data_IF_321081263313
#
_entry.id   IF_321081263313
#
_cell.length_a   1.000
_cell.length_b   1.000
_cell.length_c   1.000
_cell.angle_alpha   90.00
_cell.angle_beta   90.00
_cell.angle_gamma   90.00
#
_symmetry.space_group_name_H-M   'P 1'
#
loop_
_entity.id
_entity.type
_entity.pdbx_description
1 polymer ?
#
# COMPACT_ATOMS: atom_id res chain seq x y z
N UNK A 1 15.38 1.82 -6.62
CA UNK A 1 14.24 1.39 -7.33
C UNK A 1 13.33 2.45 -6.80
N UNK A 2 13.06 2.14 -5.39
CA UNK A 2 11.93 2.83 -4.98
C UNK A 2 12.38 4.45 -5.19
N UNK A 3 13.49 4.81 -4.81
CA UNK A 3 13.49 6.23 -4.94
C UNK A 3 13.66 6.97 -6.43
N UNK A 4 13.69 6.24 -7.59
CA UNK A 4 13.64 6.75 -8.31
C UNK A 4 12.51 7.06 -8.64
N UNK A 5 11.01 6.34 -8.45
CA UNK A 5 9.42 6.35 -8.60
C UNK A 5 9.21 7.38 -7.40
N UNK A 6 9.58 7.45 -6.39
CA UNK A 6 9.52 8.54 -5.44
C UNK A 6 10.08 10.42 -6.31
N UNK A 7 10.80 10.49 -6.87
CA UNK A 7 11.32 11.59 -7.79
C UNK A 7 10.80 11.18 -9.23
N UNK A 8 10.22 10.46 -9.54
CA UNK A 8 9.45 10.90 -10.75
C UNK A 8 8.70 12.07 -10.82
N UNK A 9 8.20 12.51 -11.76
CA UNK A 9 7.10 14.13 -11.93
C UNK A 9 5.69 13.26 -12.16
N UNK A 10 5.52 12.14 -12.81
CA UNK A 10 4.27 11.19 -13.42
C UNK A 10 3.48 10.90 -11.51
N UNK A 11 4.83 10.07 -11.18
CA UNK A 11 4.58 9.89 -9.71
C UNK A 11 3.83 10.76 -8.60
N UNK A 12 4.53 12.13 -8.31
CA UNK A 12 4.36 13.01 -7.56
C UNK A 12 3.38 14.20 -7.93
N UNK A 13 3.03 13.79 -9.17
CA UNK A 13 1.39 14.05 -9.78
C UNK A 13 0.42 13.22 -9.98
N UNK A 14 0.26 12.40 -9.58
CA UNK A 14 -0.65 11.10 -9.01
C UNK A 14 -1.04 11.34 -7.55
N UNK A 15 0.16 11.58 -7.00
CA UNK A 15 -0.09 11.33 -5.50
C UNK A 15 -1.50 13.01 -5.18
N UNK A 16 -0.60 13.53 -6.04
CA UNK A 16 -1.94 14.92 -5.88
C UNK A 16 -3.14 14.86 -6.45
N UNK A 17 -3.69 14.22 -7.59
CA UNK A 17 -4.49 13.75 -8.25
C UNK A 17 -5.22 12.80 -7.16
N UNK A 18 -4.62 11.85 -6.68
CA UNK A 18 -5.29 10.99 -5.45
C UNK A 18 -5.98 11.97 -4.52
N UNK A 19 -5.15 12.59 -4.08
CA UNK A 19 -5.41 13.37 -2.98
C UNK A 19 -6.78 14.39 -3.20
N UNK A 20 -6.76 14.82 -4.53
CA UNK A 20 -8.12 15.80 -4.78
C UNK A 20 -9.38 14.56 -4.92
N UNK A 21 -9.56 13.81 -4.90
CA UNK A 21 -10.53 12.39 -4.72
C UNK A 21 -10.51 12.19 -4.02
N UNK A 22 -9.38 11.35 -2.91
CA UNK A 22 -9.67 10.47 -1.60
C UNK A 22 -10.39 11.62 -0.62
N UNK A 23 -11.31 10.88 0.20
CA UNK A 23 -12.01 11.59 1.32
C UNK A 23 -10.93 11.54 2.56
N UNK A 24 -11.33 12.14 3.36
CA UNK A 24 -10.36 12.28 4.80
C UNK A 24 -10.84 10.69 5.28
N UNK A 25 -12.36 10.64 5.71
CA UNK A 25 -12.99 9.38 6.10
C UNK A 25 -12.10 8.32 5.43
N UNK A 26 -11.86 7.80 4.69
CA UNK A 26 -11.53 6.72 3.63
C UNK A 26 -9.97 6.44 3.78
N UNK A 27 -9.08 7.93 3.75
CA UNK A 27 -7.55 8.00 4.27
C UNK A 27 -7.18 7.61 5.82
N UNK A 28 -8.56 7.97 6.41
CA UNK A 28 -8.43 7.60 8.07
C UNK A 28 -8.59 6.13 8.32
N UNK A 29 -9.69 5.40 7.71
CA UNK A 29 -9.57 4.37 7.48
C UNK A 29 -8.50 2.96 7.12
N UNK A 30 -8.27 3.42 5.83
CA UNK A 30 -6.84 2.66 5.33
C UNK A 30 -5.66 2.98 5.97
N UNK A 31 -5.40 4.09 6.36
CA UNK A 31 -4.18 4.05 7.82
C UNK A 31 -4.45 3.80 8.78
N UNK A 32 -5.92 3.15 9.60
CA UNK A 32 -6.03 3.24 10.63
C UNK A 32 -5.19 2.76 11.92
N UNK A 33 -4.06 1.65 11.16
CA UNK A 33 -3.17 1.24 12.40
C UNK A 33 -2.18 2.26 12.74
N UNK A 34 -2.09 2.76 12.00
CA UNK A 34 -1.11 4.58 12.08
C UNK A 34 -1.24 5.69 13.28
N UNK A 35 -3.23 5.77 12.58
CA UNK A 35 -4.14 6.98 12.50
C UNK A 35 -4.29 6.96 14.07
N UNK A 36 -4.84 5.32 14.48
CA UNK A 36 -5.94 5.64 15.70
C UNK A 36 -5.14 5.56 17.14
N UNK A 37 -4.03 5.48 17.08
CA UNK A 37 -3.06 5.39 18.40
C UNK A 37 -2.30 6.78 18.47
N UNK A 38 -2.98 7.82 17.81
CA UNK A 38 -2.31 8.99 17.82
C UNK A 38 -3.27 10.50 17.82
N UNK A 39 -2.99 11.14 19.17
CA UNK A 39 -3.76 12.36 18.91
C UNK A 39 -4.07 13.18 18.36
N UNK A 40 -2.76 13.66 17.40
CA UNK A 40 -2.80 14.41 16.54
C UNK A 40 -2.01 13.27 15.30
N UNK A 41 -2.54 13.04 14.89
CA UNK A 41 -1.55 12.15 13.27
C UNK A 41 -1.52 13.11 12.17
N UNK A 42 0.33 12.81 12.15
CA UNK A 42 0.77 13.26 11.20
C UNK A 42 0.09 13.21 9.51
N UNK A 43 -0.04 14.67 8.82
CA UNK A 43 -0.49 14.39 7.35
C UNK A 43 0.04 13.02 6.55
N UNK A 44 1.42 12.50 6.84
CA UNK A 44 2.20 11.60 6.19
C UNK A 44 1.26 10.23 6.52
N UNK A 45 0.72 10.27 7.65
CA UNK A 45 -0.35 8.93 8.22
C UNK A 45 -1.23 8.54 7.10
N UNK A 46 -1.82 10.17 6.60
CA UNK A 46 -3.21 10.08 5.80
C UNK A 46 -2.85 9.75 4.32
N UNK A 47 -1.51 10.29 4.03
CA UNK A 47 -0.72 9.99 2.54
C UNK A 47 -0.58 8.58 2.74
N UNK A 48 -0.04 7.91 2.95
CA UNK A 48 0.81 6.46 3.04
C UNK A 48 -0.12 5.51 2.10
N UNK A 49 -1.55 5.30 2.56
CA UNK A 49 -2.45 4.61 1.92
C UNK A 49 -2.04 4.78 0.54
N UNK A 50 -2.12 6.35 0.16
CA UNK A 50 -2.66 6.45 -1.56
C UNK A 50 -0.84 6.21 -2.29
N UNK A 51 0.17 6.50 -0.97
CA UNK A 51 1.65 6.14 -1.69
C UNK A 51 1.42 4.41 -2.14
N UNK A 52 1.24 3.71 -0.91
CA UNK A 52 1.32 2.74 -1.26
C UNK A 52 0.07 1.86 -2.23
N UNK A 53 -0.52 2.16 -2.27
CA UNK A 53 -1.30 2.06 -3.56
C UNK A 53 -1.23 2.37 -5.19
N UNK A 54 -0.29 3.65 -5.11
CA UNK A 54 0.40 3.86 -6.12
C UNK A 54 1.36 3.23 -6.77
N UNK A 55 2.53 2.48 -5.51
CA UNK A 55 3.57 1.59 -6.25
C UNK A 55 2.86 0.44 -6.69
N UNK A 56 1.48 0.28 -6.39
CA UNK A 56 1.05 -0.94 -7.47
C UNK A 56 1.07 -0.67 -8.81
N UNK A 57 0.98 0.12 -9.30
CA UNK A 57 0.69 0.52 -10.76
C UNK A 57 2.31 1.30 -10.94
N UNK A 58 3.14 1.67 -10.55
CA UNK A 58 4.34 2.57 -10.60
C UNK A 58 5.85 1.08 -10.79
N UNK A 59 5.55 0.05 -10.08
CA UNK A 59 6.28 -1.05 -9.58
C UNK A 59 5.66 -1.71 -10.84
N UNK A 60 4.61 -1.87 -11.68
CA UNK A 60 3.74 -2.42 -12.53
C UNK A 60 3.96 -3.97 -12.05
N UNK A 61 2.91 -4.49 -11.11
CA UNK A 61 3.31 -5.49 -10.22
C UNK A 61 1.67 -6.29 -10.93
N UNK A 62 1.59 -7.40 -10.92
CA UNK A 62 -0.05 -7.93 -11.33
C UNK A 62 -0.39 -8.30 -10.46
N UNK A 63 0.23 -9.15 -9.43
CA UNK A 63 -0.49 -8.98 -7.96
C UNK A 63 0.30 -8.41 -6.86
N UNK A 64 -0.07 -8.40 -5.28
CA UNK A 64 0.44 -7.82 -4.07
C UNK A 64 -0.03 -9.29 -3.08
N UNK A 65 0.99 -9.23 -2.41
CA UNK A 65 0.91 -10.22 -1.24
C UNK A 65 1.05 -9.31 -0.33
N UNK A 66 0.40 -9.39 1.05
CA UNK A 66 0.28 -9.07 2.27
C UNK A 66 -0.74 -9.23 3.36
N UNK A 67 -0.48 -9.87 4.83
CA UNK A 67 -1.14 -9.80 5.85
C UNK A 67 -2.43 -9.43 5.69
N UNK A 68 -3.28 -9.84 6.53
CA UNK A 68 -4.88 -9.61 6.65
C UNK A 68 -5.13 -7.96 7.41
N UNK A 69 -3.96 -7.32 7.70
CA UNK A 69 -3.74 -6.29 8.05
C UNK A 69 -3.46 -5.03 7.34
N UNK A 70 -3.23 -5.65 6.05
CA UNK A 70 -3.52 -4.83 4.54
C UNK A 70 -4.85 -4.69 4.03
N UNK A 71 -6.01 -5.07 4.59
CA UNK A 71 -6.98 -5.32 3.57
C UNK A 71 -7.17 -3.89 3.47
N UNK A 72 -7.58 -3.91 4.39
CA UNK A 72 -8.00 -2.08 3.93
C UNK A 72 -7.08 -0.77 3.35
N UNK A 73 -5.84 -1.32 2.81
CA UNK A 73 -5.06 -0.34 2.10
C UNK A 73 -5.11 -0.98 0.30
N UNK A 74 -5.69 -2.12 0.42
CA UNK A 74 -6.00 -2.94 -0.32
C UNK A 74 -7.17 -2.83 -0.67
N UNK A 75 -8.39 -2.43 -0.01
CA UNK A 75 -9.71 -2.44 -0.72
C UNK A 75 -9.60 -0.59 -1.05
N UNK A 76 -8.46 -0.34 -0.50
CA UNK A 76 -8.70 1.80 -0.58
C UNK A 76 -8.24 1.35 -2.32
N UNK A 77 -6.91 0.60 -2.45
CA UNK A 77 -6.33 0.65 -4.06
C UNK A 77 -7.45 0.14 -4.83
N UNK A 78 -8.73 -0.48 -4.75
CA UNK A 78 -9.30 -1.29 -5.14
C UNK A 78 -10.49 -0.40 -5.75
N UNK A 79 -10.78 0.75 -5.09
CA UNK A 79 -11.84 2.02 -4.82
C UNK A 79 -11.23 2.91 -5.93
N UNK A 80 -9.88 3.59 -5.04
CA UNK A 80 -9.45 4.39 -6.29
C UNK A 80 -8.03 4.48 -7.11
N UNK A 81 -7.69 3.54 -7.61
CA UNK A 81 -7.21 3.42 -8.69
C UNK A 81 -7.50 3.28 -10.07
N UNK A 82 -8.66 2.40 -10.12
CA UNK A 82 -9.42 2.73 -11.00
C UNK A 82 -10.03 4.22 -11.93
N UNK A 83 -10.29 5.08 -10.64
CA UNK A 83 -11.01 6.47 -10.65
C UNK A 83 -9.52 7.27 -11.03
N UNK A 84 -8.32 6.94 -11.27
CA UNK A 84 -7.26 7.52 -12.12
C UNK A 84 -6.93 6.64 -13.65
N UNK A 85 -7.77 6.02 -13.54
CA UNK A 85 -7.17 5.46 -15.08
C UNK A 85 -6.70 4.34 -15.20
N UNK A 86 -6.14 3.94 -13.62
CA UNK A 86 -5.71 2.09 -13.57
C UNK A 86 -5.73 1.29 -13.82
N UNK A 87 -5.36 -0.04 -14.04
CA UNK A 87 -6.29 -1.46 -13.74
C UNK A 87 -5.98 -1.98 -12.55
N UNK A 88 -7.06 -2.69 -11.88
CA UNK A 88 -6.79 -3.60 -10.53
C UNK A 88 -5.63 -4.43 -10.77
N UNK A 89 -5.23 -4.28 -9.22
CA UNK A 89 -4.18 -5.24 -8.75
C UNK A 89 -4.81 -6.39 -8.38
N UNK A 90 -4.06 -7.89 -8.43
CA UNK A 90 -4.83 -8.70 -7.52
C UNK A 90 -3.91 -8.93 -6.19
N UNK A 91 -4.93 -8.72 -5.16
CA UNK A 91 -4.55 -8.75 -3.74
C UNK A 91 -4.61 -10.20 -3.39
N UNK A 92 -3.41 -10.97 -3.08
CA UNK A 92 -3.72 -11.76 -2.00
C UNK A 92 -3.26 -12.02 -0.33
N UNK A 93 -4.34 -12.09 0.28
CA UNK A 93 -4.21 -11.68 1.55
C UNK A 93 -3.81 -13.28 2.42
N UNK A 94 -2.52 -13.31 3.37
CA UNK A 94 -2.53 -14.57 4.56
C UNK A 94 -3.00 -14.34 5.61
N UNK A 95 -3.62 -15.17 6.29
CA UNK A 95 -4.34 -15.16 7.90
C UNK A 95 -2.35 -14.70 8.71
N UNK A 96 -2.15 -13.62 9.31
CA UNK A 96 -1.18 -13.58 10.29
C UNK A 96 -1.23 -14.43 11.41
N UNK A 97 -0.63 -15.65 11.24
CA UNK A 97 0.19 -16.25 12.30
C UNK A 97 1.87 -15.77 11.87
N UNK A 98 1.59 -15.75 13.31
CA UNK A 98 3.29 -15.35 13.95
C UNK A 98 4.28 -16.45 13.13
N UNK A 99 4.03 -17.68 13.23
CA UNK A 99 4.69 -18.82 13.19
C UNK A 99 4.75 -18.83 11.30
N UNK A 100 3.87 -18.79 10.25
CA UNK A 100 3.59 -18.22 9.56
C UNK A 100 4.67 -17.20 8.88
N UNK A 101 4.45 -16.28 9.16
CA UNK A 101 5.69 -15.12 9.32
C UNK A 101 7.15 -16.06 9.26
N UNK A 102 7.52 -16.38 10.65
CA UNK A 102 8.68 -17.22 10.27
C UNK A 102 9.00 -18.12 9.61
N UNK A 103 8.05 -19.19 9.30
CA UNK A 103 8.51 -20.00 8.47
C UNK A 103 8.45 -19.67 6.86
N UNK A 104 7.96 -18.31 6.50
CA UNK A 104 8.73 -17.86 4.77
C UNK A 104 9.93 -17.02 4.85
N UNK A 105 9.93 -16.32 5.81
CA UNK A 105 11.53 -15.43 5.97
C UNK A 105 12.45 -16.99 6.09
N UNK A 106 12.17 -17.76 6.86
CA UNK A 106 12.80 -18.82 6.70
C UNK A 106 13.49 -19.28 5.92
N UNK A 107 12.27 -19.44 5.16
CA UNK A 107 12.25 -20.21 3.62
C UNK A 107 13.08 -19.13 2.71
N UNK A 108 12.58 -17.99 2.91
CA UNK A 108 13.20 -16.99 1.96
C UNK A 108 14.74 -16.86 2.32
N UNK A 109 14.80 -16.70 3.51
CA UNK A 109 16.51 -16.93 3.63
C UNK A 109 17.45 -18.36 3.42
N UNK A 110 16.90 -19.30 3.22
CA UNK A 110 17.53 -20.01 2.58
C UNK A 110 17.62 -20.27 0.88
N UNK A 111 16.74 -19.66 0.56
CA UNK A 111 16.86 -19.43 -0.94
C UNK A 111 18.14 -18.48 -0.97
N UNK A 112 18.91 -17.59 0.09
CA UNK A 112 19.65 -16.56 -0.44
C UNK A 112 20.79 -17.20 -0.69
N UNK A 113 20.94 -17.86 0.57
CA UNK A 113 22.41 -18.74 0.28
C UNK A 113 23.09 -19.28 -0.99
N UNK A 114 23.31 -18.34 -1.59
CA UNK A 114 24.44 -19.18 -2.82
C UNK A 114 25.82 -18.48 -2.85
#
# INVERSE_FOLDING_TARGET
MLSIIFYSREYTLDVYRLSSIVTEHDAKKAGAEVVKQVVNPLLSGLLYPGLQALDEQYLKVDAQFGGIDQRKIFTFSEKYLPLLGYEKCIHLMNPMSMCAIKNIILKSNTKINF
#
